data_IF_488953474426
#
_entry.id   IF_488953474426
#
_cell.length_a   1.000
_cell.length_b   1.000
_cell.length_c   1.000
_cell.angle_alpha   90.00
_cell.angle_beta   90.00
_cell.angle_gamma   90.00
#
_symmetry.space_group_name_H-M   'P 1'
#
loop_
_entity.id
_entity.type
_entity.pdbx_description
1 polymer ?
#
# COMPACT_ATOMS: atom_id res chain seq x y z
N UNK A 1 -8.67 5.69 23.26
CA UNK A 1 -8.61 5.83 22.06
C UNK A 1 -7.28 5.18 21.53
N UNK A 2 -6.79 5.02 20.27
CA UNK A 2 -5.88 4.60 19.02
C UNK A 2 -5.88 5.51 18.22
N UNK A 3 -4.35 5.98 18.13
CA UNK A 3 -4.05 7.03 17.19
C UNK A 3 -3.45 6.52 16.21
N UNK A 4 -3.33 6.80 14.72
CA UNK A 4 -2.74 6.45 14.13
C UNK A 4 -1.52 7.70 13.42
N UNK A 5 -0.38 8.18 13.35
CA UNK A 5 0.32 8.64 12.73
C UNK A 5 0.23 8.42 11.44
N UNK A 6 -0.11 9.10 10.36
CA UNK A 6 -0.21 9.21 9.22
C UNK A 6 1.19 9.84 8.67
N UNK A 7 1.78 9.04 7.62
CA UNK A 7 2.84 9.50 6.98
C UNK A 7 3.13 8.66 5.85
N UNK A 8 4.26 8.93 4.52
CA UNK A 8 4.02 8.52 3.23
C UNK A 8 3.03 8.56 2.39
N UNK A 9 3.36 8.05 1.17
CA UNK A 9 2.06 8.40 0.36
C UNK A 9 0.55 7.17 1.01
N UNK A 10 -0.21 7.40 -0.05
CA UNK A 10 -1.60 6.41 -0.32
C UNK A 10 -1.09 5.00 0.62
N UNK A 11 -0.74 3.84 0.07
CA UNK A 11 -0.39 2.77 0.23
C UNK A 11 0.47 2.71 1.94
N UNK A 12 1.17 3.24 2.36
CA UNK A 12 1.49 3.80 3.74
C UNK A 12 0.59 3.86 4.51
N UNK A 13 -0.11 5.02 3.99
CA UNK A 13 -1.37 5.18 5.41
C UNK A 13 -2.68 4.49 5.19
N UNK A 14 -2.76 3.64 4.39
CA UNK A 14 -3.61 2.74 4.43
C UNK A 14 -3.24 1.37 5.12
N UNK A 15 -1.77 1.03 5.39
CA UNK A 15 -1.22 0.12 6.47
C UNK A 15 -1.59 0.85 7.60
N UNK A 16 -0.68 1.97 8.33
CA UNK A 16 -0.81 2.92 9.00
C UNK A 16 -2.55 3.01 9.20
N UNK A 17 -3.52 3.35 8.58
CA UNK A 17 -5.25 2.69 9.34
C UNK A 17 -4.99 1.66 9.55
N UNK A 18 -5.00 0.27 8.67
CA UNK A 18 -5.54 -0.81 8.96
C UNK A 18 -5.24 -1.55 10.01
N UNK A 19 -3.69 -1.13 10.49
CA UNK A 19 -3.54 -1.44 11.64
C UNK A 19 -3.83 -0.80 12.72
N UNK A 20 -4.23 0.68 12.93
CA UNK A 20 -4.77 1.33 13.93
C UNK A 20 -6.41 0.94 13.93
N UNK A 21 -7.15 0.67 12.66
CA UNK A 21 -8.33 0.02 13.41
C UNK A 21 -8.60 -1.15 13.74
N UNK A 22 -7.54 -2.01 13.42
CA UNK A 22 -7.58 -3.30 14.01
C UNK A 22 -6.96 -3.77 15.21
N UNK A 23 -6.22 -2.46 15.73
CA UNK A 23 -6.24 -2.27 17.24
C UNK A 23 -7.70 -1.27 18.09
N UNK A 24 -7.72 -0.77 17.34
CA UNK A 24 -9.25 -0.43 18.17
C UNK A 24 -10.27 -0.86 18.12
N UNK A 25 -10.67 -1.73 16.81
CA UNK A 25 -11.63 -2.91 16.95
C UNK A 25 -11.34 -3.68 18.17
N UNK A 26 -10.28 -4.34 18.17
CA UNK A 26 -9.69 -5.12 19.43
C UNK A 26 -10.02 -5.12 21.02
N UNK A 27 -9.85 -4.08 21.08
CA UNK A 27 -9.91 -3.23 22.36
C UNK A 27 -11.52 -2.60 23.15
N UNK A 28 -12.54 -2.70 21.39
CA UNK A 28 -13.38 -1.90 21.60
C UNK A 28 -13.47 -0.16 21.93
N UNK A 29 -12.48 0.42 21.81
CA UNK A 29 -12.27 2.11 21.52
C UNK A 29 -12.41 2.82 20.43
N UNK A 30 -12.50 3.81 20.53
CA UNK A 30 -12.47 5.12 19.22
C UNK A 30 -11.24 4.73 18.81
N UNK A 31 -11.28 5.25 17.73
CA UNK A 31 -9.74 5.10 16.55
C UNK A 31 -9.81 6.89 15.88
N UNK A 32 -8.66 7.11 15.83
CA UNK A 32 -8.25 8.82 15.42
C UNK A 32 -7.07 8.49 14.12
N UNK A 33 -6.80 9.61 13.37
CA UNK A 33 -5.72 9.35 12.38
C UNK A 33 -5.44 10.98 12.57
N UNK A 34 -3.69 10.90 12.96
CA UNK A 34 -2.93 12.24 13.19
C UNK A 34 -2.35 12.33 11.51
N UNK A 35 -3.30 13.10 10.65
CA UNK A 35 -2.98 13.57 9.33
C UNK A 35 -1.81 14.56 9.07
N UNK A 36 -1.42 15.51 9.86
CA UNK A 36 -0.62 16.66 10.33
C UNK A 36 1.26 16.60 9.55
N UNK A 37 1.25 15.35 9.72
CA UNK A 37 2.92 15.15 9.25
C UNK A 37 3.10 15.26 7.96
N UNK A 38 1.99 14.05 7.39
CA UNK A 38 1.90 14.16 5.90
C UNK A 38 1.15 14.76 5.18
N UNK A 39 0.60 15.92 5.74
CA UNK A 39 0.24 17.02 5.29
C UNK A 39 1.19 18.13 4.87
N UNK A 40 1.95 18.09 6.23
CA UNK A 40 3.43 19.20 6.36
C UNK A 40 4.40 18.62 5.25
N UNK A 41 4.56 17.21 5.25
CA UNK A 41 5.50 16.92 3.56
C UNK A 41 4.68 16.63 2.15
N UNK A 42 3.43 17.23 1.98
CA UNK A 42 2.75 17.24 1.14
C UNK A 42 3.20 15.44 0.38
N UNK A 43 2.48 14.71 1.15
CA UNK A 43 2.06 13.42 1.05
C UNK A 43 0.72 12.76 0.43
N UNK A 44 0.20 13.74 0.78
CA UNK A 44 -1.27 13.41 0.86
C UNK A 44 -2.05 13.05 2.02
N UNK A 45 -3.57 12.86 2.30
CA UNK A 45 -4.29 12.64 2.84
C UNK A 45 -5.00 11.47 2.34
N UNK A 46 -5.28 9.87 2.80
CA UNK A 46 -5.88 9.40 2.54
C UNK A 46 -7.50 9.22 2.38
N UNK A 47 -8.07 9.58 3.40
CA UNK A 47 -9.69 10.46 3.29
C UNK A 47 -9.41 11.66 2.13
N UNK A 48 -8.80 12.10 1.48
CA UNK A 48 -8.85 12.16 -0.11
C UNK A 48 -9.75 11.22 -0.65
N UNK A 49 -9.43 9.94 -0.52
CA UNK A 49 -9.69 9.00 -1.34
C UNK A 49 -10.88 7.86 -0.97
N UNK A 50 -10.95 7.76 0.46
CA UNK A 50 -11.47 6.88 0.87
C UNK A 50 -12.52 8.02 1.72
N UNK A 51 -13.48 7.09 2.10
CA UNK A 51 -14.87 7.48 3.26
C UNK A 51 -14.38 6.71 4.18
N UNK A 52 -13.79 6.70 4.87
CA UNK A 52 -12.94 6.24 5.96
C UNK A 52 -13.29 6.69 7.69
N UNK A 53 -14.03 5.95 8.32
CA UNK A 53 -14.68 6.08 9.54
C UNK A 53 -13.21 6.42 10.61
N UNK A 54 -13.69 7.77 11.28
CA UNK A 54 -12.47 7.75 12.52
C UNK A 54 -13.09 8.83 13.26
N UNK A 55 -12.45 8.87 14.49
CA UNK A 55 -13.02 10.05 15.66
C UNK A 55 -12.07 11.16 15.62
N UNK A 56 -12.82 12.80 15.79
CA UNK A 56 -11.94 13.49 15.93
C UNK A 56 -11.25 13.27 17.61
N UNK A 57 -10.27 13.46 17.73
CA UNK A 57 -9.64 13.25 18.67
C UNK A 57 -9.72 14.25 19.60
N UNK A 58 -10.17 13.97 20.89
CA UNK A 58 -10.25 15.46 21.99
C UNK A 58 -9.03 16.04 22.54
N UNK A 59 -7.56 14.95 22.36
CA UNK A 59 -6.30 15.38 22.56
C UNK A 59 -5.43 14.80 21.79
N UNK A 60 -4.78 15.45 20.89
CA UNK A 60 -3.71 15.00 19.73
C UNK A 60 -2.11 15.69 20.68
N UNK A 61 -0.83 14.47 20.93
CA UNK A 61 -0.16 15.10 21.04
C UNK A 61 0.80 16.53 20.19
N UNK A 62 1.35 17.05 20.68
CA UNK A 62 1.83 18.09 20.11
C UNK A 62 2.21 18.43 19.05
N UNK A 63 2.10 19.23 17.95
CA UNK A 63 2.71 19.20 16.84
C UNK A 63 4.09 19.10 16.77
N UNK A 64 4.66 18.32 15.83
CA UNK A 64 6.31 18.33 15.58
C UNK A 64 6.62 19.67 14.92
N UNK A 65 5.77 20.42 14.27
CA UNK A 65 6.55 21.32 13.41
C UNK A 65 5.93 22.81 14.08
N UNK A 66 4.64 22.97 14.30
CA UNK A 66 4.02 24.38 15.45
C UNK A 66 4.64 24.16 17.00
N UNK A 67 4.81 23.39 17.31
CA UNK A 67 5.52 23.25 18.85
C UNK A 67 6.54 22.00 19.27
N UNK A 68 7.74 22.11 18.49
CA UNK A 68 8.82 21.26 18.06
C UNK A 68 8.82 20.78 19.83
N UNK A 69 9.51 21.61 20.37
CA UNK A 69 10.12 21.87 21.85
C UNK A 69 8.87 21.09 22.72
N UNK A 70 7.58 21.58 22.43
CA UNK A 70 6.61 20.52 23.59
C UNK A 70 6.49 19.12 22.94
N UNK A 71 6.74 18.67 21.70
CA UNK A 71 6.68 17.66 20.86
C UNK A 71 7.74 16.39 21.27
N UNK A 72 9.07 17.46 21.71
CA UNK A 72 9.96 16.35 22.06
C UNK A 72 9.64 16.08 23.31
N UNK A 73 9.57 17.28 24.68
CA UNK A 73 9.06 16.83 25.87
C UNK A 73 8.02 15.71 25.96
N UNK A 74 6.79 15.62 25.50
CA UNK A 74 5.83 14.51 24.93
C UNK A 74 6.56 13.40 24.66
N UNK A 75 7.45 13.42 23.18
CA UNK A 75 8.63 11.99 22.89
C UNK A 75 8.86 11.11 24.01
N UNK A 76 9.66 12.42 24.93
CA UNK A 76 10.76 11.89 25.95
C UNK A 76 9.84 11.28 27.08
N UNK A 77 8.48 11.73 27.49
CA UNK A 77 8.03 11.81 28.63
C UNK A 77 6.54 12.13 29.20
N UNK A 78 6.13 11.88 27.91
CA UNK A 78 4.43 11.91 27.38
C UNK A 78 3.61 10.66 27.49
N UNK A 79 2.63 10.13 28.56
CA UNK A 79 1.69 9.17 28.64
C UNK A 79 0.54 9.14 28.00
N UNK A 80 0.32 10.47 28.01
CA UNK A 80 -1.03 10.39 26.92
C UNK A 80 -1.00 11.20 25.50
N UNK A 81 -1.51 10.43 24.33
CA UNK A 81 -1.32 9.44 24.10
C UNK A 81 0.27 8.90 24.23
N UNK A 82 0.16 7.52 24.55
CA UNK A 82 1.57 7.24 24.51
C UNK A 82 2.14 6.50 23.24
N UNK A 83 2.97 7.13 22.87
CA UNK A 83 4.19 7.12 21.66
C UNK A 83 4.49 5.21 21.49
N UNK A 84 4.07 4.56 20.73
CA UNK A 84 4.25 3.10 19.96
C UNK A 84 5.03 3.31 18.78
N UNK A 85 6.49 2.51 18.57
CA UNK A 85 7.29 2.36 17.76
C UNK A 85 7.11 1.43 17.44
N UNK A 86 6.99 1.35 15.74
CA UNK A 86 7.42 -0.17 15.27
C UNK A 86 8.67 -0.47 15.26
N UNK A 87 8.79 -2.06 15.47
CA UNK A 87 10.38 -2.34 16.31
C UNK A 87 10.23 -3.21 14.91
N UNK A 88 11.52 -2.74 13.82
CA UNK A 88 11.79 -3.59 12.93
C UNK A 88 11.14 -3.29 12.08
N UNK A 89 10.38 -4.29 10.22
CA UNK A 89 10.01 -3.94 9.43
C UNK A 89 8.82 -5.05 9.29
N UNK A 90 9.00 -6.57 9.75
CA UNK A 90 8.22 -7.33 9.95
C UNK A 90 7.19 -7.11 11.40
N UNK A 91 5.92 -7.96 11.43
CA UNK A 91 5.09 -8.22 12.13
C UNK A 91 5.39 -8.59 13.77
N UNK A 92 5.18 -7.66 14.71
CA UNK A 92 5.58 -7.38 15.92
C UNK A 92 4.20 -7.74 16.48
N UNK A 93 4.14 -8.99 17.25
CA UNK A 93 2.79 -9.89 18.01
C UNK A 93 2.79 -8.77 19.07
N UNK A 94 4.13 -8.30 19.92
CA UNK A 94 3.75 -6.86 20.97
C UNK A 94 2.42 -6.34 20.38
N UNK A 95 2.03 -5.89 19.04
CA UNK A 95 1.11 -5.07 18.74
C UNK A 95 0.02 -5.60 19.53
N UNK A 96 -0.75 -6.94 19.25
CA UNK A 96 -1.74 -7.29 20.20
C UNK A 96 -2.16 -7.29 21.49
N UNK A 97 -0.76 -6.59 22.04
CA UNK A 97 -1.14 -6.36 23.23
C UNK A 97 -1.27 -4.99 23.84
N UNK A 98 -1.03 -4.28 22.97
CA UNK A 98 -0.78 -2.64 22.91
C UNK A 98 -2.22 -2.05 24.18
N UNK A 99 -2.11 -1.27 25.38
CA UNK A 99 -3.35 -0.83 25.81
C UNK A 99 -3.82 0.30 25.03
N UNK A 100 -5.32 0.96 25.64
CA UNK A 100 -5.79 1.81 24.83
C UNK A 100 -5.15 3.07 24.86
N UNK A 101 -5.20 4.17 24.16
CA UNK A 101 -4.54 5.53 24.70
C UNK A 101 -2.83 5.24 23.97
N UNK A 102 -2.73 4.36 22.54
CA UNK A 102 -1.37 3.99 22.27
C UNK A 102 -1.38 5.24 20.78
N UNK A 103 -0.44 5.68 20.45
CA UNK A 103 -0.17 6.53 19.38
C UNK A 103 0.82 5.67 18.49
N UNK A 104 0.48 5.02 17.67
CA UNK A 104 1.17 4.38 16.54
C UNK A 104 2.06 4.84 15.54
N UNK A 105 3.33 4.64 15.56
CA UNK A 105 4.45 5.30 14.78
C UNK A 105 5.02 4.31 14.50
N UNK A 106 5.08 3.93 12.85
CA UNK A 106 5.36 2.76 12.26
C UNK A 106 4.55 2.61 10.66
N UNK A 107 5.46 1.90 9.72
CA UNK A 107 4.57 1.59 8.89
C UNK A 107 3.40 0.65 8.32
N UNK A 108 3.88 -0.52 9.68
CA UNK A 108 2.89 -1.60 9.80
C UNK A 108 2.43 -2.65 8.82
N UNK A 109 3.93 -3.07 7.63
CA UNK A 109 3.28 -3.07 6.56
C UNK A 109 3.49 -4.91 6.82
N UNK A 110 2.41 -5.49 7.30
CA UNK A 110 2.02 -6.74 7.55
C UNK A 110 0.49 -7.30 7.82
N UNK A 111 -0.07 -7.95 6.79
CA UNK A 111 -1.59 -8.34 6.92
C UNK A 111 -1.82 -9.20 8.28
N UNK A 112 -0.77 -9.49 9.07
CA UNK A 112 -1.06 -10.33 10.34
C UNK A 112 -1.83 -9.00 11.09
N UNK A 113 -1.51 -7.63 10.76
CA UNK A 113 -1.81 -6.71 11.81
C UNK A 113 -3.31 -6.30 11.88
N UNK A 114 -4.35 -6.58 10.24
CA UNK A 114 -5.15 -6.39 9.97
C UNK A 114 -6.22 -7.98 10.04
N UNK A 115 -5.41 -9.03 9.50
CA UNK A 115 -5.79 -9.76 8.94
C UNK A 115 -7.38 -10.22 9.83
N UNK A 116 -8.10 -10.19 11.10
CA UNK A 116 -8.84 -10.45 11.73
C UNK A 116 -10.10 -9.46 11.25
N UNK A 117 -9.88 -8.36 11.20
CA UNK A 117 -10.95 -7.28 10.18
C UNK A 117 -10.52 -7.24 9.18
N UNK A 118 -10.32 -7.92 8.15
CA UNK A 118 -9.98 -7.99 6.75
C UNK A 118 -11.13 -7.36 5.59
N UNK A 119 -12.56 -7.85 6.18
CA UNK A 119 -13.67 -7.61 5.66
C UNK A 119 -14.16 -6.40 5.66
N UNK A 120 -13.30 -5.35 7.06
CA UNK A 120 -13.61 -4.21 7.20
C UNK A 120 -13.17 -3.65 6.63
N UNK A 121 -11.60 -3.62 6.59
CA UNK A 121 -10.61 -3.09 6.01
C UNK A 121 -10.97 -2.95 4.30
N UNK A 122 -11.33 -4.03 3.39
CA UNK A 122 -12.05 -3.85 2.31
C UNK A 122 -12.77 -3.72 2.24
N UNK A 123 -14.03 -2.83 3.13
CA UNK A 123 -15.17 -2.12 2.94
C UNK A 123 -14.80 -0.24 3.23
N UNK A 124 -13.95 -0.33 3.93
CA UNK A 124 -12.99 0.86 4.00
C UNK A 124 -12.33 1.61 3.18
N UNK A 125 -11.89 0.64 2.25
CA UNK A 125 -10.90 1.01 1.23
C UNK A 125 -11.59 0.83 -0.57
N UNK A 126 -13.23 1.25 -0.57
CA UNK A 126 -14.22 1.72 -1.50
C UNK A 126 -13.62 3.22 -1.74
N UNK A 127 -12.98 3.66 -2.99
CA UNK A 127 -12.71 4.80 -3.11
C UNK A 127 -14.46 5.66 -3.11
N UNK A 128 -14.34 7.12 -2.67
CA UNK A 128 -15.35 7.79 -2.60
C UNK A 128 -15.94 8.14 -3.81
N UNK A 129 -15.34 8.42 -5.22
CA UNK A 129 -15.65 8.90 -6.13
C UNK A 129 -15.70 8.04 -7.67
N UNK A 130 -16.76 7.95 -8.17
CA UNK A 130 -17.10 7.37 -8.98
C UNK A 130 -16.14 7.51 -10.17
N UNK A 131 -16.05 6.37 -10.98
CA UNK A 131 -14.50 6.20 -11.95
C UNK A 131 -15.23 6.86 -13.10
N UNK A 132 -14.55 7.68 -13.64
CA UNK A 132 -14.51 8.64 -14.97
C UNK A 132 -14.59 7.72 -16.13
N UNK A 133 -15.58 8.18 -17.13
CA UNK A 133 -15.73 7.76 -18.22
C UNK A 133 -14.69 6.48 -18.80
N UNK A 134 -13.38 7.02 -19.02
CA UNK A 134 -12.50 6.68 -19.13
C UNK A 134 -11.81 5.28 -18.32
N UNK A 135 -12.01 5.76 -17.02
CA UNK A 135 -11.50 4.81 -16.03
C UNK A 135 -12.61 3.39 -16.10
N UNK A 136 -14.24 3.82 -16.43
CA UNK A 136 -14.82 2.41 -16.45
C UNK A 136 -14.75 1.58 -17.76
N UNK A 137 -14.41 2.53 -18.89
CA UNK A 137 -13.62 1.76 -20.78
C UNK A 137 -12.69 0.84 -19.83
N UNK A 138 -11.48 1.47 -19.26
CA UNK A 138 -10.56 0.03 -18.56
C UNK A 138 -10.98 -0.53 -17.82
N UNK A 139 -12.03 -0.75 -17.17
CA UNK A 139 -12.57 -1.63 -16.29
C UNK A 139 -13.26 -2.63 -16.91
N UNK A 140 -14.07 -2.21 -18.00
CA UNK A 140 -14.93 -3.27 -19.19
C UNK A 140 -14.08 -4.16 -19.84
N UNK A 141 -12.50 -3.47 -20.06
CA UNK A 141 -11.74 -4.06 -20.54
C UNK A 141 -11.04 -5.21 -20.07
N UNK A 142 -10.27 -4.81 -18.69
CA UNK A 142 -9.89 -5.87 -18.02
C UNK A 142 -10.99 -7.01 -17.67
N UNK A 143 -12.34 -6.77 -17.51
CA UNK A 143 -12.99 -7.45 -17.63
C UNK A 143 -13.55 -8.62 -18.36
N UNK A 144 -12.96 -8.18 -19.65
CA UNK A 144 -13.56 -8.88 -20.70
C UNK A 144 -12.34 -10.40 -21.33
N UNK A 145 -11.31 -10.60 -20.23
CA UNK A 145 -10.44 -11.61 -20.71
C UNK A 145 -9.90 -11.63 -19.66
N UNK A 146 -9.00 -12.37 -19.57
CA UNK A 146 -7.43 -13.09 -18.39
C UNK A 146 -6.72 -11.69 -18.53
N UNK A 147 -6.55 -11.14 -17.06
CA UNK A 147 -6.13 -10.22 -16.91
C UNK A 147 -5.14 -9.93 -16.05
N UNK A 148 -3.96 -9.59 -16.24
CA UNK A 148 -2.58 -9.19 -15.04
C UNK A 148 -2.58 -7.92 -15.00
N UNK A 149 -2.16 -7.30 -13.87
CA UNK A 149 -2.15 -6.06 -13.30
C UNK A 149 -0.30 -6.13 -13.30
N UNK A 150 0.08 -5.78 -13.98
CA UNK A 150 2.01 -5.21 -13.43
C UNK A 150 2.12 -3.68 -13.00
N UNK A 151 2.36 -3.35 -11.86
CA UNK A 151 2.77 -2.17 -11.25
C UNK A 151 4.46 -2.36 -11.72
N UNK A 152 4.99 -1.24 -12.29
CA UNK A 152 6.32 -0.76 -12.70
C UNK A 152 6.48 0.41 -11.83
N UNK A 153 7.87 0.87 -10.94
CA UNK A 153 8.55 2.10 -10.59
C UNK A 153 10.26 2.32 -10.83
N UNK A 154 9.81 3.44 -11.89
CA UNK A 154 11.06 3.91 -11.89
C UNK A 154 11.74 5.09 -11.03
N UNK A 155 10.78 6.02 -10.32
CA UNK A 155 11.12 7.24 -10.05
C UNK A 155 12.17 7.69 -9.31
N UNK A 156 12.30 6.39 -8.00
CA UNK A 156 12.99 6.02 -7.24
C UNK A 156 14.61 6.04 -7.69
N UNK A 157 14.70 5.41 -9.00
CA UNK A 157 16.10 4.44 -9.21
C UNK A 157 16.90 5.16 -10.25
N UNK A 158 16.52 6.48 -10.62
CA UNK A 158 17.85 7.12 -11.44
C UNK A 158 18.85 7.83 -10.76
N UNK A 159 18.91 7.94 -9.54
CA UNK A 159 19.58 8.55 -8.74
C UNK A 159 20.33 7.26 -7.74
N UNK A 160 21.46 7.05 -8.61
CA UNK A 160 22.85 6.02 -7.99
C UNK A 160 22.56 4.51 -7.30
N UNK A 161 22.82 3.45 -8.18
CA UNK A 161 23.60 2.53 -7.25
C UNK A 161 22.61 1.33 -6.99
N UNK A 162 21.15 1.67 -6.93
CA UNK A 162 19.88 0.72 -6.88
C UNK A 162 19.88 0.06 -8.61
N UNK A 163 20.38 -1.05 -8.84
CA UNK A 163 19.33 -1.17 -10.04
C UNK A 163 18.42 -1.47 -9.28
N UNK A 164 17.52 -1.14 -10.02
CA UNK A 164 15.72 -1.23 -9.27
C UNK A 164 15.66 -2.70 -9.04
N UNK A 165 15.18 -3.67 -7.89
CA UNK A 165 14.86 -4.87 -7.42
C UNK A 165 13.64 -5.13 -8.36
N UNK A 166 13.18 -4.53 -9.00
CA UNK A 166 12.36 -5.49 -9.85
C UNK A 166 12.61 -4.88 -11.39
N UNK A 167 13.83 -5.29 -11.52
CA UNK A 167 14.31 -5.36 -13.37
C UNK A 167 13.87 -6.05 -14.32
N UNK A 168 14.12 -6.47 -15.90
CA UNK A 168 13.39 -6.81 -16.38
C UNK A 168 13.24 -8.21 -16.68
N UNK A 169 14.42 -9.15 -16.06
CA UNK A 169 14.51 -10.34 -15.62
C UNK A 169 13.63 -10.85 -14.46
N UNK A 170 13.16 -10.18 -13.04
CA UNK A 170 12.16 -9.58 -12.53
C UNK A 170 10.65 -9.97 -13.09
N UNK A 171 10.35 -8.84 -13.78
CA UNK A 171 9.08 -9.05 -14.89
C UNK A 171 8.80 -10.62 -15.44
N UNK A 172 9.77 -10.92 -16.28
CA UNK A 172 9.94 -11.76 -17.10
C UNK A 172 9.38 -13.16 -16.09
N UNK A 173 10.34 -13.38 -14.84
CA UNK A 173 10.08 -14.75 -13.68
C UNK A 173 8.64 -14.45 -13.35
N UNK A 174 8.12 -13.43 -13.08
CA UNK A 174 7.16 -13.06 -12.09
C UNK A 174 5.57 -13.00 -13.21
N UNK A 175 5.83 -12.64 -14.51
CA UNK A 175 4.70 -12.91 -15.16
C UNK A 175 4.71 -14.56 -15.66
N UNK A 176 5.83 -15.24 -15.94
CA UNK A 176 5.97 -16.85 -16.25
C UNK A 176 5.33 -17.41 -15.31
N UNK A 177 5.31 -17.16 -13.96
CA UNK A 177 4.74 -17.80 -13.04
C UNK A 177 3.01 -17.74 -12.43
N UNK A 178 2.88 -16.05 -13.10
CA UNK A 178 1.39 -15.88 -12.60
C UNK A 178 0.73 -16.12 -13.89
N UNK A 179 1.00 -16.32 -15.30
CA UNK A 179 0.40 -16.62 -16.46
C UNK A 179 0.46 -18.44 -16.69
N UNK A 180 0.74 -19.03 -15.30
CA UNK A 180 1.03 -20.69 -16.10
C UNK A 180 -0.49 -20.80 -16.26
N UNK A 181 -0.51 -21.48 -17.30
CA UNK A 181 -1.82 -22.24 -17.68
C UNK A 181 -2.99 -21.09 -17.84
N UNK A 182 -2.81 -19.65 -18.24
CA UNK A 182 -3.38 -19.01 -18.23
C UNK A 182 -3.74 -18.85 -19.96
N UNK A 183 -4.24 -18.47 -20.88
CA UNK A 183 -4.25 -18.89 -22.32
C UNK A 183 -4.38 -17.14 -22.76
N UNK A 184 -3.50 -16.16 -23.16
CA UNK A 184 -2.82 -15.52 -23.94
C UNK A 184 -3.60 -14.37 -23.03
N UNK A 185 -3.05 -13.98 -21.23
CA UNK A 185 -3.28 -13.10 -20.63
C UNK A 185 -3.03 -11.55 -21.33
N UNK A 186 -3.96 -10.26 -21.04
CA UNK A 186 -3.80 -9.15 -21.08
C UNK A 186 -3.07 -8.75 -20.17
N UNK A 187 -1.86 -8.12 -20.05
CA UNK A 187 -0.95 -7.10 -19.21
C UNK A 187 -1.20 -5.77 -19.10
N UNK A 188 -2.21 -5.69 -17.99
CA UNK A 188 -2.26 -4.00 -18.01
C UNK A 188 -1.23 -2.97 -16.75
N UNK A 189 -0.40 -2.48 -18.02
CA UNK A 189 0.93 -1.70 -17.01
C UNK A 189 0.62 -0.65 -16.42
N UNK A 190 0.69 -0.38 -14.90
CA UNK A 190 0.44 0.53 -14.25
C UNK A 190 2.00 1.12 -14.02
N UNK A 191 2.41 2.46 -14.13
CA UNK A 191 3.82 2.64 -13.77
C UNK A 191 3.68 4.11 -13.46
N UNK A 192 4.86 4.92 -12.71
CA UNK A 192 5.30 5.99 -12.38
C UNK A 192 5.91 6.88 -13.61
N UNK A 193 6.61 6.05 -14.68
CA UNK A 193 6.46 6.78 -15.96
C UNK A 193 5.82 5.67 -16.94
N UNK A 194 5.01 6.06 -17.32
CA UNK A 194 4.29 5.28 -18.45
C UNK A 194 4.85 5.11 -20.04
N UNK A 195 5.28 6.08 -19.99
CA UNK A 195 6.07 6.31 -21.88
C UNK A 195 7.40 5.33 -21.43
N UNK A 196 8.13 5.33 -20.54
CA UNK A 196 8.98 4.40 -20.68
C UNK A 196 8.49 3.30 -20.34
N UNK A 197 7.49 3.29 -20.09
CA UNK A 197 7.33 1.04 -20.14
C UNK A 197 6.20 0.96 -21.00
N UNK A 198 6.04 1.86 -21.57
CA UNK A 198 6.12 1.77 -23.35
C UNK A 198 6.72 1.47 -24.46
N UNK A 199 8.00 1.97 -24.16
CA UNK A 199 9.32 1.94 -25.17
C UNK A 199 10.22 1.14 -24.27
N UNK A 200 10.45 0.29 -23.42
CA UNK A 200 11.56 0.22 -22.69
C UNK A 200 11.05 -1.56 -22.00
N UNK A 201 9.85 -1.87 -21.69
CA UNK A 201 9.71 -2.88 -21.36
C UNK A 201 8.61 -3.51 -22.18
N UNK A 202 9.57 -4.06 -22.84
CA UNK A 202 9.05 -5.93 -23.25
C UNK A 202 8.54 -6.97 -22.74
N UNK A 203 7.39 -7.44 -22.95
CA UNK A 203 7.03 -8.56 -22.19
C UNK A 203 6.34 -9.51 -23.28
N UNK A 204 5.96 -10.51 -22.83
CA UNK A 204 5.81 -11.55 -24.00
C UNK A 204 4.19 -12.34 -24.36
N UNK A 205 3.57 -10.71 -23.90
CA UNK A 205 1.96 -11.33 -24.07
C UNK A 205 1.56 -9.59 -24.48
N UNK A 206 0.45 -9.28 -24.66
CA UNK A 206 -0.43 -8.37 -24.94
C UNK A 206 -0.32 -6.93 -24.08
N UNK A 207 0.09 -6.07 -24.52
CA UNK A 207 0.25 -5.42 -23.55
C UNK A 207 -0.79 -3.65 -23.55
N UNK A 208 -0.81 -3.39 -22.32
CA UNK A 208 -1.70 -2.51 -22.28
C UNK A 208 -1.15 -1.57 -21.02
N UNK A 209 -0.59 0.10 -21.44
CA UNK A 209 -0.38 0.96 -20.77
C UNK A 209 -1.18 1.91 -20.60
N UNK A 210 -1.47 1.87 -19.03
CA UNK A 210 -2.18 3.07 -18.50
C UNK A 210 -1.74 4.01 -18.30
N UNK A 211 -1.90 5.23 -18.73
CA UNK A 211 -1.25 6.44 -19.00
C UNK A 211 -1.86 7.73 -18.54
N UNK A 212 -3.42 7.67 -18.34
CA UNK A 212 -4.39 8.99 -18.61
C UNK A 212 -4.57 9.38 -16.82
N UNK A 213 -4.24 8.78 -15.98
CA UNK A 213 -4.72 8.74 -14.21
C UNK A 213 -3.30 9.78 -14.00
N UNK A 214 -3.15 10.47 -13.76
CA UNK A 214 -2.82 12.04 -12.86
C UNK A 214 -2.23 11.29 -11.73
N UNK A 215 -1.66 12.27 -10.79
CA UNK A 215 -1.53 12.44 -9.26
C UNK A 215 -2.96 12.65 -8.53
N UNK A 216 -3.69 13.27 -8.64
CA UNK A 216 -5.03 13.36 -8.37
C UNK A 216 -6.23 12.47 -8.53
N UNK A 217 -5.51 11.63 -9.48
CA UNK A 217 -6.59 10.27 -9.78
C UNK A 217 -5.86 9.23 -9.48
N UNK A 218 -4.44 9.14 -8.47
CA UNK A 218 -3.67 7.61 -8.86
C UNK A 218 -4.25 6.77 -8.12
N UNK A 219 -4.96 6.84 -7.45
CA UNK A 219 -6.11 5.74 -6.64
C UNK A 219 -7.15 4.67 -7.58
N UNK A 220 -7.44 5.93 -8.86
CA UNK A 220 -7.86 4.99 -10.17
C UNK A 220 -6.95 3.99 -10.33
N UNK A 221 -5.51 3.79 -10.72
CA UNK A 221 -4.79 2.68 -11.01
C UNK A 221 -4.93 1.76 -9.66
N UNK A 222 -5.05 2.18 -8.84
CA UNK A 222 -5.16 0.98 -6.91
C UNK A 222 -6.16 0.17 -7.62
N UNK A 223 -7.34 1.02 -8.07
CA UNK A 223 -8.70 0.36 -8.72
C UNK A 223 -8.58 -0.26 -9.85
N UNK A 224 -8.12 -0.03 -10.45
CA UNK A 224 -7.64 -1.05 -12.01
C UNK A 224 -7.09 -1.92 -11.54
N UNK A 225 -5.98 -1.71 -10.81
CA UNK A 225 -4.87 -3.15 -10.36
C UNK A 225 -6.03 -4.29 -9.43
N UNK A 226 -6.80 -3.52 -8.81
CA UNK A 226 -7.93 -4.67 -7.87
C UNK A 226 -8.64 -5.56 -8.77
N UNK A 227 -9.06 -4.52 -10.06
CA UNK A 227 -9.91 -5.70 -10.80
C UNK A 227 -9.56 -6.67 -11.69
N UNK A 228 -8.19 -6.91 -11.85
CA UNK A 228 -7.52 -7.77 -12.87
C UNK A 228 -7.33 -9.26 -11.79
N UNK A 229 -7.69 -10.04 -12.47
CA UNK A 229 -7.73 -11.32 -11.94
C UNK A 229 -6.62 -11.89 -11.51
N UNK A 230 -5.20 -11.21 -12.17
CA UNK A 230 -4.08 -11.89 -11.13
C UNK A 230 -2.60 -10.28 -11.25
N UNK A 231 -2.13 -10.22 -10.33
CA UNK A 231 -0.94 -9.05 -10.16
C UNK A 231 0.72 -9.88 -9.76
N UNK A 232 1.49 -8.41 -10.49
CA UNK A 232 2.52 -8.81 -10.43
C UNK A 232 3.28 -7.54 -9.48
N UNK A 233 3.34 -7.34 -9.10
CA UNK A 233 3.63 -5.78 -7.67
C UNK A 233 5.03 -5.64 -8.23
N UNK A 234 5.27 -4.32 -7.78
CA UNK A 234 6.81 -3.36 -7.85
C UNK A 234 6.63 -3.80 -6.19
N UNK A 235 8.22 -3.41 -5.65
CA UNK A 235 8.66 -3.11 -4.49
C UNK A 235 7.69 -2.15 -3.66
N UNK A 236 6.01 -1.90 -4.05
CA UNK A 236 5.66 -1.04 -3.45
C UNK A 236 4.46 -1.29 -2.60
N UNK A 237 4.19 -0.09 -1.68
CA UNK A 237 2.76 -0.36 -0.76
C UNK A 237 0.98 -0.26 -1.58
N UNK A 238 1.52 -0.04 -2.44
CA UNK A 238 0.67 0.98 -3.30
C UNK A 238 0.11 -0.74 -4.48
N UNK A 239 1.11 -0.96 -5.12
CA UNK A 239 0.56 -2.37 -5.73
C UNK A 239 0.49 -3.36 -4.74
N UNK A 240 0.85 -3.49 -3.48
CA UNK A 240 0.53 -4.56 -2.91
C UNK A 240 -1.17 -3.97 -2.20
N UNK A 241 -1.54 -3.03 -2.09
CA UNK A 241 -2.69 -2.74 -1.98
C UNK A 241 -3.43 -2.98 -3.23
N UNK A 242 -3.67 -2.82 -4.30
CA UNK A 242 -3.97 -3.61 -5.37
C UNK A 242 -4.52 -4.62 -5.41
N UNK A 243 -3.29 -5.94 -5.34
CA UNK A 243 -3.65 -7.16 -5.48
C UNK A 243 -4.17 -7.50 -3.91
N UNK A 244 -4.10 -6.53 -2.87
CA UNK A 244 -4.29 -7.83 -1.87
C UNK A 244 -6.37 -7.10 -1.75
N UNK A 245 -6.58 -6.17 -2.34
CA UNK A 245 -7.69 -5.56 -2.51
C UNK A 245 -8.84 -6.09 -3.95
N UNK A 246 -7.91 -7.12 -4.65
CA UNK A 246 -8.28 -8.21 -5.43
C UNK A 246 -9.12 -9.23 -5.09
N UNK A 247 -10.36 -9.18 -5.23
CA UNK A 247 -11.04 -9.86 -4.43
C UNK A 247 -11.37 -11.16 -5.39
N UNK A 248 -10.63 -11.54 -6.50
CA UNK A 248 -10.39 -13.07 -7.13
C UNK A 248 -9.87 -13.94 -6.07
N UNK A 249 -10.84 -15.06 -5.83
CA UNK A 249 -10.16 -15.84 -4.90
C UNK A 249 -9.53 -17.06 -5.51
N UNK A 250 -9.30 -16.80 -6.74
CA UNK A 250 -7.93 -17.71 -7.84
C UNK A 250 -7.32 -16.94 -8.52
N UNK A 251 -6.85 -15.51 -7.75
CA UNK A 251 -5.75 -14.49 -7.71
C UNK A 251 -4.59 -15.45 -7.61
N UNK A 252 -3.45 -15.02 -8.63
CA UNK A 252 -1.89 -15.09 -8.35
C UNK A 252 -1.09 -14.00 -8.00
N UNK A 253 -0.84 -13.95 -7.01
CA UNK A 253 -0.09 -12.44 -6.90
C UNK A 253 1.68 -12.66 -7.20
N UNK A 254 2.53 -12.36 -7.44
CA UNK A 254 3.77 -12.24 -7.59
C UNK A 254 4.42 -11.25 -7.08
N UNK A 255 5.66 -11.09 -6.14
CA UNK A 255 6.05 -9.85 -5.47
C UNK A 255 7.61 -10.20 -5.35
N UNK A 256 8.43 -8.70 -5.08
CA UNK A 256 9.85 -9.38 -5.30
C UNK A 256 10.00 -9.93 -4.09
N UNK A 257 11.10 -10.74 -4.11
CA UNK A 257 11.61 -11.58 -2.91
C UNK A 257 12.55 -10.52 -1.69
N UNK A 258 13.12 -9.62 -2.32
CA UNK A 258 13.87 -8.41 -2.02
C UNK A 258 12.99 -7.17 -1.69
N UNK A 259 12.20 -6.91 -0.75
CA UNK A 259 11.87 -5.83 -0.92
C UNK A 259 12.28 -4.40 -0.73
N UNK A 260 13.65 -4.08 -0.31
CA UNK A 260 14.54 -3.33 0.14
C UNK A 260 15.71 -3.55 -0.55
N UNK A 261 16.28 -2.63 -1.30
CA UNK A 261 17.61 -2.26 -1.66
C UNK A 261 18.75 -2.21 -0.87
N UNK A 262 18.56 -1.76 0.63
CA UNK A 262 19.36 -1.81 1.31
C UNK A 262 19.31 -3.13 2.22
N UNK A 263 20.58 -3.88 2.38
CA UNK A 263 20.49 -5.60 2.79
C UNK A 263 20.07 -4.69 4.50
N UNK A 264 20.02 -3.94 5.01
CA UNK A 264 19.92 -3.54 6.68
C UNK A 264 18.44 -3.59 7.14
N UNK A 265 17.68 -3.40 5.52
CA UNK A 265 16.14 -3.34 6.11
C UNK A 265 15.71 -4.67 5.22
N UNK A 266 15.02 -5.23 6.40
CA UNK A 266 13.93 -6.53 5.71
C UNK A 266 12.59 -6.65 6.59
N UNK A 267 11.44 -6.67 5.54
CA UNK A 267 10.52 -7.06 6.24
C UNK A 267 9.91 -8.91 5.66
N UNK A 268 9.89 -9.60 6.59
CA UNK A 268 9.74 -10.93 5.86
C UNK A 268 8.31 -11.21 6.38
N UNK A 269 7.50 -10.67 6.47
CA UNK A 269 5.72 -10.94 6.65
C UNK A 269 4.93 -9.97 5.82
N UNK A 270 5.94 -8.99 4.75
CA UNK A 270 5.21 -8.14 3.86
C UNK A 270 4.57 -8.67 2.79
N UNK A 271 4.97 -9.75 2.56
CA UNK A 271 3.91 -10.71 1.40
C UNK A 271 3.20 -11.73 2.42
N UNK A 272 1.96 -11.51 2.03
CA UNK A 272 0.70 -12.89 2.37
C UNK A 272 1.22 -14.04 1.95
N UNK A 273 0.86 -14.64 3.78
CA UNK A 273 0.85 -16.53 2.62
C UNK A 273 0.12 -16.56 1.63
N UNK A 274 0.62 -17.53 0.68
CA UNK A 274 0.18 -17.70 -0.69
C UNK A 274 0.56 -16.74 -1.94
N UNK A 275 1.41 -15.34 -1.31
CA UNK A 275 1.96 -14.59 -2.65
C UNK A 275 3.39 -15.54 -3.28
N UNK A 276 3.56 -15.55 -4.08
CA UNK A 276 4.82 -16.02 -4.73
C UNK A 276 5.87 -14.91 -4.33
N UNK A 277 6.89 -15.21 -4.42
CA UNK A 277 8.12 -14.52 -3.71
C UNK A 277 9.15 -14.58 -5.18
N UNK A 278 9.34 -13.89 -5.75
CA UNK A 278 10.58 -14.11 -7.00
C UNK A 278 11.60 -12.97 -6.67
N UNK A 279 12.36 -14.30 -6.86
CA UNK A 279 13.86 -13.19 -6.90
C UNK A 279 14.26 -12.58 -8.31
N UNK A 280 14.87 -11.38 -7.85
CA UNK A 280 15.46 -10.66 -8.84
C UNK A 280 17.15 -11.39 -9.92
#
# INVERSE_FOLDING_TARGET
>A
MIYARLHGRLGNQMFQYAAARALAARLDVPFSIDTRRAEHKGEGVLTRVFDVDWSTPQHLPPSQHLRPLAYFAWRAFGQNPKIYRERGLGYNATFETLPDNTYLHGYWQAEQYFAPIAKDIRAAFVPRHAMSPQNADMAARIASGPSISLHVRRGDYLTVGAHGLCDQAYYEAALAKVAQGIDAPTVYVFSDDPDWAKDNLPLPFEKVVVDFNGPDTDYEDLRLMSLCQHNVLANSSFSWWGAWLNRNPDKRVAGPKDWFSDPKLNNPDILPKGWLQIKA
#
